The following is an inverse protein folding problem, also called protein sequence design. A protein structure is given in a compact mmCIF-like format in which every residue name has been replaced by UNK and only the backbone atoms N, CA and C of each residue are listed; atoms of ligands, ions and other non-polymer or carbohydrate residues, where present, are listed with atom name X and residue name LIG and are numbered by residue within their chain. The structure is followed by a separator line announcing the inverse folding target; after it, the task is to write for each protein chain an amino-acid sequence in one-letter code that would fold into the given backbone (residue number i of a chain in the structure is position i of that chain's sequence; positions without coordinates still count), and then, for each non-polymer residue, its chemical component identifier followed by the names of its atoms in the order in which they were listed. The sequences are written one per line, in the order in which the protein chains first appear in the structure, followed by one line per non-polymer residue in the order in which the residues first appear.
data_IF_662307254116
#
_entry.id   IF_662307254116
#
_cell.length_a   1.000
_cell.length_b   1.000
_cell.length_c   1.000
_cell.angle_alpha   90.00
_cell.angle_beta   90.00
_cell.angle_gamma   90.00
#
_symmetry.space_group_name_H-M   'P 1'
#
loop_
_entity.id
_entity.type
_entity.pdbx_description
1 polymer ?
#
# COMPACT_ATOMS: atom_id res chain seq x y z
N UNK A 1 1.53 -15.34 -15.73
CA UNK A 1 2.71 -13.72 -15.74
C UNK A 1 3.06 -13.37 -14.83
N UNK A 2 1.79 -12.50 -14.32
CA UNK A 2 1.56 -11.23 -13.31
C UNK A 2 2.28 -11.78 -11.84
N UNK A 3 2.38 -13.25 -11.75
CA UNK A 3 2.80 -13.59 -10.55
C UNK A 3 3.60 -13.63 -10.50
N UNK A 4 4.65 -14.63 -11.87
CA UNK A 4 5.91 -14.41 -11.97
C UNK A 4 6.96 -12.73 -12.28
N UNK A 5 6.26 -12.09 -12.54
CA UNK A 5 6.59 -10.47 -12.44
C UNK A 5 7.02 -10.17 -11.26
N UNK A 6 5.37 -10.31 -10.17
CA UNK A 6 5.69 -10.05 -9.05
C UNK A 6 6.84 -10.67 -7.94
N UNK A 7 7.07 -11.54 -8.23
CA UNK A 7 8.15 -12.16 -7.68
C UNK A 7 9.24 -11.75 -8.18
N UNK A 8 9.57 -11.46 -8.84
CA UNK A 8 10.45 -10.71 -9.77
C UNK A 8 11.08 -9.13 -9.48
N UNK A 9 9.88 -8.39 -8.72
CA UNK A 9 10.07 -7.16 -8.19
C UNK A 9 9.67 -7.67 -7.34
N UNK A 10 9.60 -8.38 -6.16
CA UNK A 10 10.11 -8.45 -4.85
C UNK A 10 11.65 -8.44 -4.49
N UNK A 11 12.02 -9.67 -5.35
CA UNK A 11 13.35 -9.70 -5.25
C UNK A 11 14.49 -8.74 -5.49
N UNK A 12 14.04 -8.25 -6.62
CA UNK A 12 15.21 -7.13 -7.75
C UNK A 12 14.50 -5.63 -7.43
N UNK A 13 13.03 -5.11 -7.04
CA UNK A 13 12.40 -4.18 -7.20
C UNK A 13 11.93 -3.53 -8.92
N UNK A 14 11.61 -2.86 -8.95
CA UNK A 14 11.13 -2.75 -10.72
C UNK A 14 11.76 -2.72 -11.91
N UNK A 15 13.12 -1.98 -11.19
CA UNK A 15 14.27 -1.48 -12.44
C UNK A 15 14.50 -2.84 -12.31
N UNK A 16 14.69 -4.17 -11.57
CA UNK A 16 14.77 -5.23 -11.90
C UNK A 16 13.90 -6.24 -12.59
N UNK A 17 12.53 -5.89 -13.37
CA UNK A 17 11.95 -6.45 -14.31
C UNK A 17 11.87 -5.73 -15.24
N UNK A 18 12.76 -7.04 -16.39
CA UNK A 18 12.87 -6.76 -17.59
C UNK A 18 12.49 -8.16 -17.91
N UNK A 19 12.65 -8.21 -19.66
CA UNK A 19 11.76 -9.34 -20.38
C UNK A 19 13.09 -10.48 -19.85
N UNK A 20 14.22 -10.18 -19.75
CA UNK A 20 15.26 -11.13 -19.32
C UNK A 20 14.97 -12.32 -17.92
N UNK A 21 14.88 -11.37 -17.34
CA UNK A 21 14.63 -11.61 -15.36
C UNK A 21 13.39 -12.22 -15.77
N UNK A 22 12.44 -11.79 -16.11
CA UNK A 22 10.70 -12.41 -16.04
C UNK A 22 10.61 -13.62 -16.97
N UNK A 23 11.65 -14.03 -18.03
CA UNK A 23 11.34 -15.12 -18.97
C UNK A 23 12.24 -16.19 -17.94
N UNK A 24 13.44 -15.81 -17.58
CA UNK A 24 14.59 -16.81 -16.87
C UNK A 24 13.58 -17.30 -15.46
N UNK A 25 12.48 -16.18 -14.57
CA UNK A 25 11.61 -17.09 -13.87
C UNK A 25 10.37 -17.88 -14.67
N UNK A 26 10.38 -17.70 -15.49
CA UNK A 26 9.04 -18.70 -15.99
C UNK A 26 9.57 -19.77 -16.62
N UNK A 27 11.13 -19.56 -16.55
CA UNK A 27 11.47 -21.07 -17.20
C UNK A 27 11.04 -20.86 -18.86
N UNK A 28 11.10 -20.30 -19.32
CA UNK A 28 10.56 -19.59 -21.22
C UNK A 28 11.49 -18.58 -21.89
N UNK A 29 11.14 -18.74 -22.88
CA UNK A 29 11.57 -17.21 -23.81
C UNK A 29 11.08 -15.70 -23.69
N UNK A 30 11.28 -14.64 -24.10
CA UNK A 30 10.88 -13.50 -24.04
C UNK A 30 9.32 -13.71 -24.62
N UNK A 31 9.50 -14.41 -25.91
CA UNK A 31 8.31 -14.12 -26.80
C UNK A 31 7.04 -14.14 -26.46
N UNK A 32 6.48 -15.14 -25.16
CA UNK A 32 5.60 -15.33 -24.50
C UNK A 32 4.72 -13.98 -23.82
N UNK A 33 5.91 -13.27 -23.20
CA UNK A 33 5.79 -12.27 -22.79
C UNK A 33 5.16 -10.91 -23.19
N UNK A 34 6.18 -10.79 -24.58
CA UNK A 34 5.44 -9.92 -25.77
C UNK A 34 4.21 -9.71 -26.40
N UNK A 35 4.13 -11.34 -26.59
CA UNK A 35 2.91 -11.82 -27.08
C UNK A 35 1.08 -11.91 -25.83
N UNK A 36 1.97 -11.61 -24.49
CA UNK A 36 0.98 -11.77 -23.45
C UNK A 36 0.62 -10.23 -23.14
N UNK A 37 1.43 -9.05 -22.95
CA UNK A 37 1.35 -7.79 -22.49
C UNK A 37 1.82 -6.68 -23.52
N UNK A 38 2.01 -7.00 -25.00
CA UNK A 38 2.56 -6.36 -26.01
C UNK A 38 3.96 -5.41 -25.63
N UNK A 39 4.16 -4.99 -24.86
CA UNK A 39 5.39 -4.19 -24.07
C UNK A 39 5.99 -4.43 -22.51
N UNK A 40 7.08 -3.83 -22.01
CA UNK A 40 7.27 -3.80 -20.93
C UNK A 40 6.75 -2.82 -20.21
N UNK A 41 6.61 -2.25 -20.53
CA UNK A 41 5.36 -0.53 -20.02
C UNK A 41 4.06 -1.51 -20.07
N UNK A 42 3.57 -2.81 -20.53
CA UNK A 42 2.19 -3.21 -20.03
C UNK A 42 2.40 -4.49 -19.13
N UNK A 43 3.84 -4.87 -19.33
CA UNK A 43 4.08 -5.42 -17.78
C UNK A 43 3.88 -4.58 -16.56
N UNK A 44 4.53 -3.32 -16.75
CA UNK A 44 4.98 -2.78 -15.72
C UNK A 44 3.18 -2.24 -14.87
N UNK A 45 2.49 -1.75 -15.99
CA UNK A 45 1.05 -1.65 -15.74
C UNK A 45 0.30 -3.13 -15.07
N UNK A 46 0.48 -3.91 -15.40
CA UNK A 46 -0.38 -4.89 -14.77
C UNK A 46 0.47 -5.52 -13.46
N UNK A 47 1.43 -5.38 -13.33
CA UNK A 47 2.22 -5.06 -11.94
C UNK A 47 1.85 -4.14 -11.11
N UNK A 48 1.63 -3.15 -11.65
CA UNK A 48 1.35 -1.99 -10.47
C UNK A 48 0.27 -2.32 -10.14
N UNK A 49 -1.13 -2.49 -11.01
CA UNK A 49 -2.62 -3.19 -10.79
C UNK A 49 -2.28 -4.30 -9.43
N UNK A 50 -1.55 -5.34 -9.85
CA UNK A 50 -1.32 -6.16 -8.96
C UNK A 50 -0.66 -5.92 -7.56
N UNK A 51 0.41 -4.85 -7.62
CA UNK A 51 0.66 -4.89 -6.46
C UNK A 51 -0.28 -3.69 -5.41
N UNK A 52 -1.68 -2.95 -6.17
CA UNK A 52 -2.52 -2.20 -5.95
C UNK A 52 -3.53 -3.49 -4.77
N UNK A 53 -3.88 -4.32 -6.24
CA UNK A 53 -4.49 -5.49 -5.22
C UNK A 53 -3.83 -6.54 -3.98
N UNK A 54 -2.71 -6.68 -4.12
CA UNK A 54 -1.65 -7.01 -2.85
C UNK A 54 -2.57 -5.92 -1.44
N UNK A 55 -2.15 -4.73 -1.54
CA UNK A 55 -2.25 -3.79 -0.92
C UNK A 55 -3.67 -3.82 -0.25
N UNK A 56 -4.78 -3.78 -1.11
CA UNK A 56 -5.83 -3.90 -1.10
C UNK A 56 -6.42 -5.04 -0.19
N UNK A 57 -5.78 -6.38 0.05
CA UNK A 57 -5.88 -7.20 1.14
C UNK A 57 -5.44 -7.25 2.40
N UNK A 58 -4.68 -6.39 2.44
CA UNK A 58 -3.98 -6.04 3.47
C UNK A 58 -5.21 -5.10 4.50
N UNK A 59 -5.70 -4.00 3.71
CA UNK A 59 -6.51 -2.92 4.28
C UNK A 59 -8.00 -3.61 4.81
N UNK A 60 -8.58 -4.85 3.19
CA UNK A 60 -9.45 -5.20 3.73
C UNK A 60 -9.37 -6.39 5.19
N UNK A 61 -8.34 -6.98 5.07
CA UNK A 61 -7.53 -7.52 6.31
C UNK A 61 -7.53 -6.87 7.76
N UNK A 62 -8.18 -5.44 7.37
CA UNK A 62 -8.00 -4.62 8.70
C UNK A 62 -8.87 -3.93 8.94
N UNK A 63 -10.34 -3.89 8.07
CA UNK A 63 -11.65 -3.94 8.47
C UNK A 63 -12.17 -4.74 9.08
N UNK A 64 -11.51 -6.17 8.85
CA UNK A 64 -12.34 -7.28 9.42
C UNK A 64 -11.55 -7.68 11.03
N UNK A 65 -11.01 -6.44 11.64
CA UNK A 65 -10.44 -6.67 13.28
C UNK A 65 -11.24 -6.48 13.98
N UNK A 66 -11.27 -6.35 15.16
CA UNK A 66 -12.15 -5.78 16.36
C UNK A 66 -12.53 -4.16 16.37
N UNK A 67 -11.34 -3.76 15.78
CA UNK A 67 -11.11 -2.36 15.84
C UNK A 67 -10.60 -2.01 14.23
N UNK A 68 -11.80 -1.78 13.24
CA UNK A 68 -11.29 -2.02 11.79
C UNK A 68 -10.10 -0.47 11.80
N UNK A 69 -10.72 0.15 12.11
CA UNK A 69 -9.44 1.47 11.61
C UNK A 69 -8.25 1.47 12.15
N UNK A 70 -8.36 0.92 13.21
CA UNK A 70 -6.40 0.26 13.75
C UNK A 70 -5.94 -0.47 13.07
N UNK A 71 -7.27 -1.80 12.89
CA UNK A 71 -6.91 -2.96 12.05
C UNK A 71 -6.15 -2.69 10.64
N UNK A 72 -6.64 -1.65 9.99
CA UNK A 72 -6.49 -1.00 8.81
C UNK A 72 -4.61 -0.13 8.93
N UNK A 73 -4.66 0.32 9.89
CA UNK A 73 -3.49 1.32 10.14
C UNK A 73 -1.95 0.05 10.18
N UNK A 74 -2.38 -0.78 11.44
CA UNK A 74 -1.15 -2.10 11.61
C UNK A 74 -1.84 -2.88 10.45
N UNK A 75 -2.27 -3.26 9.13
CA UNK A 75 -1.85 -4.22 8.39
C UNK A 75 -1.08 -3.25 7.43
N UNK A 76 -1.32 -1.58 7.34
CA UNK A 76 -0.64 -1.11 6.06
C UNK A 76 0.69 -1.35 6.96
N UNK A 77 1.49 -1.06 8.04
CA UNK A 77 2.20 -1.55 8.97
C UNK A 77 3.06 -2.93 8.27
N UNK A 78 2.12 -3.63 8.47
CA UNK A 78 2.67 -4.86 8.00
C UNK A 78 2.90 -5.06 6.22
N UNK A 79 2.04 -4.58 5.42
CA UNK A 79 2.50 -4.36 3.87
C UNK A 79 4.35 -3.77 3.77
N UNK A 80 3.94 -2.59 4.66
CA UNK A 80 5.76 -2.00 4.47
C UNK A 80 6.37 -3.05 4.96
N UNK A 81 6.22 -4.00 5.89
CA UNK A 81 7.14 -4.93 6.09
C UNK A 81 7.31 -6.10 5.45
N UNK A 82 6.24 -6.75 5.01
CA UNK A 82 6.02 -7.74 4.42
C UNK A 82 6.85 -7.56 2.72
N UNK A 83 6.18 -6.56 2.42
CA UNK A 83 6.30 -6.58 0.92
C UNK A 83 6.65 -4.95 0.95
N UNK A 84 7.97 -4.68 1.30
CA UNK A 84 8.81 -3.37 1.20
C UNK A 84 8.87 -3.18 -0.31
N UNK A 85 9.30 -3.97 -1.03
CA UNK A 85 9.21 -3.77 -2.68
C UNK A 85 8.02 -3.04 -3.61
N UNK A 86 6.80 -3.32 -3.10
CA UNK A 86 5.73 -3.52 -3.17
C UNK A 86 4.96 -2.07 -2.82
N UNK A 87 5.40 -2.04 -1.96
CA UNK A 87 5.44 -0.91 -0.82
C UNK A 87 6.57 0.40 -1.69
N UNK A 88 7.72 0.30 -2.18
CA UNK A 88 8.42 1.24 -2.56
C UNK A 88 7.76 1.90 -3.82
N UNK A 89 7.44 0.78 -4.55
CA UNK A 89 6.27 0.54 -6.28
C UNK A 89 5.37 1.80 -5.91
N UNK A 90 4.81 1.34 -5.23
CA UNK A 90 3.53 2.10 -5.34
C UNK A 90 3.49 3.50 -3.87
N UNK A 91 4.42 4.06 -3.03
CA UNK A 91 4.91 4.84 -2.59
C UNK A 91 5.91 6.00 -2.76
N UNK A 92 7.00 5.39 -2.77
CA UNK A 92 8.16 6.29 -3.12
C UNK A 92 8.79 6.20 -4.39
N UNK A 93 8.31 5.57 -5.62
CA UNK A 93 8.86 6.22 -6.52
C UNK A 93 8.08 7.15 -7.43
N UNK A 94 8.68 7.87 -7.95
CA UNK A 94 8.43 9.73 -8.76
C UNK A 94 7.94 8.90 -9.88
N UNK A 95 6.70 9.13 -10.17
CA UNK A 95 6.19 8.56 -11.63
C UNK A 95 5.69 9.75 -12.31
N UNK A 96 5.58 9.71 -13.72
CA UNK A 96 5.03 10.70 -14.73
C UNK A 96 3.86 11.10 -14.24
N UNK A 97 3.24 9.61 -14.22
CA UNK A 97 1.48 9.08 -14.23
C UNK A 97 0.68 9.94 -14.06
N UNK A 98 -0.33 10.57 -13.77
CA UNK A 98 -0.75 11.33 -12.79
C UNK A 98 -1.69 10.61 -11.60
N UNK A 99 -1.80 9.15 -12.38
CA UNK A 99 -2.96 7.88 -11.58
C UNK A 99 -1.95 7.35 -10.63
N UNK A 100 -0.61 7.45 -10.25
CA UNK A 100 -0.13 6.80 -9.53
C UNK A 100 0.67 7.77 -8.20
N UNK A 101 1.38 7.11 -7.33
CA UNK A 101 2.21 7.47 -6.23
C UNK A 101 1.15 7.30 -4.63
N UNK A 102 1.81 8.15 -3.98
CA UNK A 102 1.42 8.29 -2.53
C UNK A 102 0.09 8.49 -2.18
N UNK A 103 -0.44 9.68 -3.33
CA UNK A 103 -1.82 10.67 -3.06
C UNK A 103 -2.71 9.98 -3.34
N UNK A 104 -2.37 9.26 -4.75
CA UNK A 104 -3.33 8.19 -5.27
C UNK A 104 -4.09 7.11 -4.37
N UNK A 105 -2.80 6.45 -3.81
CA UNK A 105 -2.90 5.44 -3.12
C UNK A 105 -3.62 5.28 -1.93
N UNK A 106 -3.55 6.86 -1.32
CA UNK A 106 -4.09 7.75 -0.40
C UNK A 106 -5.83 7.53 -0.21
N UNK A 107 -5.80 8.26 -2.08
CA UNK A 107 -7.18 8.38 -2.02
C UNK A 107 -8.02 7.31 -2.77
N UNK A 108 -7.42 6.43 -2.68
CA UNK A 108 -8.17 4.94 -2.58
C UNK A 108 -8.40 4.37 -1.95
N UNK A 109 -7.42 4.59 -1.02
CA UNK A 109 -7.64 3.48 0.47
C UNK A 109 -8.48 4.36 1.41
N UNK A 110 -8.80 5.81 1.22
CA UNK A 110 -9.67 6.36 1.91
C UNK A 110 -10.93 6.32 1.38
N UNK A 111 -11.46 5.87 0.06
CA UNK A 111 -12.78 5.62 -0.28
C UNK A 111 -13.37 3.95 0.33
N UNK A 112 -12.04 3.27 -0.15
CA UNK A 112 -12.37 2.10 0.61
C UNK A 112 -12.89 1.74 2.31
N UNK A 113 -12.25 3.16 2.62
CA UNK A 113 -12.27 2.84 4.67
C UNK A 113 -13.62 3.92 4.83
N UNK A 114 -13.69 4.94 4.19
CA UNK A 114 -14.75 6.07 4.49
C UNK A 114 -15.97 5.52 4.96
N UNK A 115 -17.02 3.88 4.39
CA UNK A 115 -17.76 4.03 4.58
C UNK A 115 -18.16 3.25 6.32
N UNK A 116 -17.17 2.60 6.23
CA UNK A 116 -16.99 1.65 7.84
C UNK A 116 -16.57 3.08 9.33
N UNK A 117 -15.33 4.19 8.65
CA UNK A 117 -15.45 5.17 9.39
C UNK A 117 -17.09 5.88 9.84
N UNK A 118 -17.60 6.35 8.82
CA UNK A 118 -19.04 7.06 9.32
C UNK A 118 -19.84 6.15 10.20
N UNK A 119 -19.75 5.15 9.46
CA UNK A 119 -20.72 4.18 9.92
C UNK A 119 -20.40 3.68 11.91
N UNK A 120 -18.94 3.65 12.01
CA UNK A 120 -18.57 3.17 13.22
C UNK A 120 -18.50 4.71 14.62
N UNK A 121 -18.45 5.51 14.08
CA UNK A 121 -18.17 7.11 14.46
C UNK A 121 -19.05 7.82 14.58
N UNK A 122 -20.05 7.34 13.54
CA UNK A 122 -21.37 8.53 13.33
C UNK A 122 -21.12 9.19 12.96
N UNK A 123 -19.94 10.00 12.27
CA UNK A 123 -19.17 11.04 11.71
C UNK A 123 -19.98 11.24 10.19
N UNK A 124 -19.73 12.77 9.45
CA UNK A 124 -19.96 13.35 7.80
C UNK A 124 -18.90 12.18 7.29
N UNK A 125 -19.12 12.32 6.04
CA UNK A 125 -17.86 12.09 5.08
C UNK A 125 -16.63 12.76 5.14
N UNK A 126 -17.02 13.90 5.27
CA UNK A 126 -15.63 14.86 5.12
C UNK A 126 -15.28 15.06 6.67
N UNK A 127 -15.95 14.64 7.67
CA UNK A 127 -15.15 14.47 9.08
C UNK A 127 -14.16 13.13 8.82
N UNK A 128 -15.12 12.15 8.22
CA UNK A 128 -14.17 11.08 8.00
C UNK A 128 -13.23 10.91 7.14
N UNK A 129 -13.07 11.56 6.10
CA UNK A 129 -11.72 12.19 5.43
C UNK A 129 -10.62 12.88 6.21
N UNK A 130 -10.71 14.04 6.84
CA UNK A 130 -10.06 14.62 7.52
C UNK A 130 -9.45 13.85 8.35
N UNK A 131 -10.52 12.88 9.35
CA UNK A 131 -9.64 11.73 10.23
C UNK A 131 -8.66 11.08 9.55
N UNK A 132 -9.26 10.49 8.35
CA UNK A 132 -8.48 9.23 7.47
C UNK A 132 -7.28 10.24 7.05
N UNK A 133 -7.07 11.40 6.58
CA UNK A 133 -6.38 11.99 5.63
C UNK A 133 -5.03 11.93 7.15
N UNK A 134 -5.54 12.27 8.08
CA UNK A 134 -4.50 13.33 9.13
C UNK A 134 -3.83 11.56 10.23
N UNK A 135 -4.83 10.66 10.25
CA UNK A 135 -3.84 9.36 10.65
C UNK A 135 -2.98 8.70 9.67
N UNK A 136 -3.47 8.86 8.00
CA UNK A 136 -2.64 8.26 7.14
C UNK A 136 -1.66 8.92 7.18
N UNK A 137 -1.36 10.08 6.97
CA UNK A 137 0.08 10.92 7.49
C UNK A 137 0.97 10.20 8.55
N UNK A 138 0.59 9.78 9.56
CA UNK A 138 1.01 9.38 10.79
C UNK A 138 1.82 8.17 10.16
N UNK A 139 0.50 7.19 9.77
CA UNK A 139 0.95 5.65 9.30
C UNK A 139 1.68 5.60 7.96
N UNK A 140 1.51 6.51 7.15
CA UNK A 140 2.41 6.22 6.07
C UNK A 140 3.79 6.83 6.75
N UNK A 141 3.98 7.79 7.08
CA UNK A 141 5.43 7.83 8.19
C UNK A 141 5.96 7.25 8.49
N UNK A 142 5.62 6.37 9.44
CA UNK A 142 6.18 5.06 9.96
C UNK A 142 6.36 3.88 9.24
N UNK A 143 5.86 3.47 8.32
CA UNK A 143 5.65 3.19 7.01
C UNK A 143 6.83 3.07 6.50
N UNK A 144 7.08 4.08 6.10
CA UNK A 144 7.80 4.82 5.12
C UNK A 144 9.36 4.59 6.22
N UNK A 145 9.69 5.45 7.13
CA UNK A 145 10.64 4.84 8.27
C UNK A 145 10.92 3.07 8.19
N UNK A 146 10.16 2.48 8.43
CA UNK A 146 10.31 0.97 8.10
C UNK A 146 10.79 0.72 6.75
N UNK A 147 10.38 0.65 5.97
CA UNK A 147 11.24 0.37 4.52
C UNK A 147 12.47 1.26 3.97
N UNK A 148 12.60 2.64 4.81
CA UNK A 148 13.84 3.09 5.13
C UNK A 148 15.16 2.17 5.79
N UNK A 149 14.45 1.75 6.39
CA UNK A 149 15.55 0.80 7.53
C UNK A 149 15.70 1.62 8.87
N UNK A 150 15.25 3.09 8.90
CA UNK A 150 15.58 4.39 9.48
C UNK A 150 13.93 4.57 11.12
N UNK A 151 13.27 3.52 11.16
CA UNK A 151 12.60 2.95 12.02
C UNK A 151 12.50 2.39 13.47
N UNK A 152 13.07 3.15 14.53
CA UNK A 152 13.46 2.58 15.84
C UNK A 152 12.49 2.07 16.84
N UNK A 153 11.20 2.26 16.23
CA UNK A 153 10.23 2.05 17.03
C UNK A 153 9.56 0.12 16.66
N UNK A 154 9.17 -0.33 17.88
CA UNK A 154 8.71 -1.92 17.95
C UNK A 154 7.53 -2.14 17.60
N UNK A 155 6.98 -2.65 17.17
CA UNK A 155 5.27 -3.07 16.58
C UNK A 155 3.99 -1.93 18.21
N UNK A 156 4.72 -2.73 19.37
CA UNK A 156 3.88 -2.11 20.09
C UNK A 156 3.78 -0.97 19.90
N UNK A 157 5.27 0.04 20.38
CA UNK A 157 5.70 0.96 20.09
C UNK A 157 4.63 2.39 19.13
N UNK A 158 4.43 1.49 18.16
CA UNK A 158 3.74 1.65 16.36
C UNK A 158 2.30 1.51 16.99
N UNK A 159 1.56 1.18 17.37
CA UNK A 159 0.54 0.59 18.09
C UNK A 159 0.00 1.92 19.17
N UNK A 160 0.76 2.30 20.22
CA UNK A 160 0.52 3.23 21.00
C UNK A 160 0.86 4.42 20.23
N UNK A 161 1.58 4.69 19.43
CA UNK A 161 1.75 5.66 18.58
C UNK A 161 -0.03 5.98 17.78
N UNK A 162 -0.25 5.15 16.90
CA UNK A 162 -1.41 4.98 16.92
C UNK A 162 -2.63 5.87 17.14
N UNK A 163 -2.84 5.13 18.25
CA UNK A 163 -4.02 5.00 18.96
C UNK A 163 -3.82 6.32 20.31
N UNK A 164 -2.82 7.13 20.11
CA UNK A 164 -2.55 8.62 20.64
C UNK A 164 -3.20 9.42 19.67
N UNK A 165 -2.79 9.03 18.41
CA UNK A 165 -2.56 10.14 17.57
C UNK A 165 -4.52 9.98 16.87
N UNK A 166 -4.90 8.59 16.82
CA UNK A 166 -6.65 8.29 17.21
C UNK A 166 -7.29 9.31 17.88
N UNK A 167 -7.13 8.93 19.05
CA UNK A 167 -7.60 9.77 20.47
C UNK A 167 -7.76 11.57 19.91
N UNK A 168 -6.51 11.97 19.99
CA UNK A 168 -6.15 12.99 19.78
C UNK A 168 -7.20 14.02 18.82
N UNK A 169 -7.05 13.05 17.39
CA UNK A 169 -7.86 13.37 16.18
C UNK A 169 -9.53 13.15 16.29
N UNK A 170 -9.86 12.39 17.53
CA UNK A 170 -11.76 12.38 17.90
C UNK A 170 -11.89 13.30 18.45
N UNK A 171 -11.19 13.88 19.46
CA UNK A 171 -11.74 14.81 20.23
C UNK A 171 -11.50 15.93 19.24
N UNK A 172 -10.53 16.37 18.39
CA UNK A 172 -11.30 17.51 17.30
C UNK A 172 -12.19 17.27 16.67
N UNK A 173 -12.49 16.51 16.24
CA UNK A 173 -14.27 16.31 15.21
C UNK A 173 -14.97 16.62 16.25
N UNK A 174 -14.80 16.29 17.31
CA UNK A 174 -16.18 17.08 18.38
C UNK A 174 -16.07 18.10 18.75
#
# INVERSE_FOLDING_TARGET
MVEAALRVVRARGIEGLTAKTMANELGTSTQPIFTGFGSMDGVRQEVYAAAVGVYDRYASAGLQEALPFFGVGMQYIRFAREEPALYRLLFLLRTQEKDRGAMQAMAHLQELVRPTLTEIYHISDQEADLYFRDLWLVVHSLATLIVTGDCPYSDQEIGQILTGFSVSICKSIK
#
